data_IF_318228968113
#
_entry.id   IF_318228968113
#
_cell.length_a   1.000
_cell.length_b   1.000
_cell.length_c   1.000
_cell.angle_alpha   90.00
_cell.angle_beta   90.00
_cell.angle_gamma   90.00
#
_symmetry.space_group_name_H-M   'P 1'
#
loop_
_entity.id
_entity.type
_entity.pdbx_description
1 polymer ?
#
# COMPACT_ATOMS: atom_id res chain seq x y z
N UNK A 1 -16.15 -13.63 0.84
CA UNK A 1 -14.87 -13.95 2.08
C UNK A 1 -14.94 -13.29 3.21
N UNK A 2 -14.62 -13.27 4.09
CA UNK A 2 -14.72 -12.82 5.51
C UNK A 2 -14.07 -11.16 4.88
N UNK A 3 -14.62 -10.34 5.49
CA UNK A 3 -13.50 -8.63 5.19
C UNK A 3 -12.69 -8.20 6.05
N UNK A 4 -10.96 -7.93 5.92
CA UNK A 4 -10.28 -8.13 6.97
C UNK A 4 -10.27 -6.21 6.59
N UNK A 5 -11.07 -5.81 7.96
CA UNK A 5 -10.98 -4.87 8.13
C UNK A 5 -9.63 -4.27 9.21
N UNK A 6 -8.29 -4.04 8.82
CA UNK A 6 -7.47 -3.82 9.40
C UNK A 6 -6.23 -2.60 8.79
N UNK A 7 -6.99 -1.46 9.34
CA UNK A 7 -5.80 0.03 9.65
C UNK A 7 -4.66 -0.07 10.12
N UNK A 8 -3.33 -0.38 9.18
CA UNK A 8 -1.93 -0.29 10.11
C UNK A 8 -2.07 1.53 10.99
N UNK A 9 -1.82 0.78 12.42
CA UNK A 9 -1.75 2.21 13.63
C UNK A 9 -0.36 2.86 12.73
N UNK A 10 -0.32 4.16 13.19
CA UNK A 10 0.80 4.81 12.71
C UNK A 10 2.09 4.86 13.57
N UNK A 11 2.05 4.54 14.87
CA UNK A 11 2.85 3.81 16.03
C UNK A 11 3.30 2.63 15.30
N UNK A 12 2.90 1.67 14.46
CA UNK A 12 3.31 0.80 14.14
C UNK A 12 3.73 0.27 12.72
N UNK A 13 3.89 1.50 11.80
CA UNK A 13 4.45 1.50 10.54
C UNK A 13 5.77 2.50 11.16
N UNK A 14 5.67 3.58 11.94
CA UNK A 14 7.12 3.69 12.27
C UNK A 14 7.98 2.77 13.41
N UNK A 15 7.39 2.24 14.47
CA UNK A 15 7.98 1.41 15.21
C UNK A 15 8.56 -0.02 14.13
N UNK A 16 8.30 -0.68 13.36
CA UNK A 16 8.07 -1.15 12.09
C UNK A 16 9.80 -0.75 11.25
N UNK A 17 9.76 0.45 10.85
CA UNK A 17 10.78 0.60 9.64
C UNK A 17 12.34 0.60 11.03
N UNK A 18 12.07 0.93 12.75
CA UNK A 18 13.16 1.05 13.23
C UNK A 18 13.79 -0.18 13.39
N UNK A 19 12.52 -1.34 14.27
CA UNK A 19 13.11 -2.41 15.05
C UNK A 19 13.42 -3.39 13.73
N UNK A 20 12.13 -3.72 12.76
CA UNK A 20 12.67 -4.51 11.66
C UNK A 20 13.84 -4.59 11.45
N UNK A 21 14.71 -3.67 10.72
CA UNK A 21 15.60 -3.36 10.27
C UNK A 21 17.05 -4.47 11.38
N UNK A 22 17.05 -3.69 12.87
CA UNK A 22 17.48 -3.68 13.76
C UNK A 22 17.85 -5.60 13.81
N UNK A 23 16.34 -6.71 14.09
CA UNK A 23 16.36 -7.52 14.14
C UNK A 23 16.72 -7.78 12.64
N UNK A 24 16.44 -7.78 11.39
CA UNK A 24 17.01 -8.18 10.47
C UNK A 24 18.04 -8.13 10.59
N UNK A 25 18.91 -7.30 10.87
CA UNK A 25 20.34 -7.33 10.96
C UNK A 25 21.23 -8.20 11.41
N UNK A 26 20.85 -8.02 12.61
CA UNK A 26 21.24 -9.04 14.17
C UNK A 26 21.21 -10.57 13.15
N UNK A 27 19.34 -10.79 13.03
CA UNK A 27 19.85 -12.40 12.49
C UNK A 27 20.30 -13.02 10.93
N UNK A 28 20.83 -11.54 9.97
CA UNK A 28 21.58 -11.78 8.74
C UNK A 28 23.22 -11.79 8.98
N UNK A 29 23.82 -11.65 10.10
CA UNK A 29 25.11 -11.43 10.49
C UNK A 29 25.19 -13.20 11.17
N UNK A 30 24.40 -13.45 11.51
CA UNK A 30 25.05 -15.03 12.15
C UNK A 30 25.39 -16.04 11.34
N UNK A 31 26.73 -16.74 11.71
CA UNK A 31 27.55 -16.91 10.55
C UNK A 31 26.40 -18.83 10.30
N UNK A 32 26.40 -18.62 8.66
CA UNK A 32 25.67 -19.64 8.14
C UNK A 32 25.62 -20.96 8.61
N UNK A 33 25.17 -21.58 8.31
CA UNK A 33 25.15 -23.39 9.06
C UNK A 33 26.01 -23.68 8.03
N UNK A 34 27.22 -25.03 8.05
CA UNK A 34 28.12 -25.15 7.27
C UNK A 34 27.40 -26.49 6.76
N UNK A 35 26.30 -27.11 7.37
CA UNK A 35 25.59 -28.48 6.68
C UNK A 35 24.21 -28.19 6.17
N UNK A 36 23.74 -27.96 5.06
CA UNK A 36 22.29 -27.93 4.10
C UNK A 36 21.98 -28.58 5.16
N UNK A 37 20.83 -27.89 5.81
CA UNK A 37 19.29 -28.85 6.15
C UNK A 37 18.20 -27.96 6.34
N UNK A 38 17.21 -28.90 6.02
CA UNK A 38 16.00 -27.89 5.64
C UNK A 38 15.37 -27.49 7.65
N UNK A 39 14.79 -26.28 8.35
CA UNK A 39 14.46 -26.14 9.32
C UNK A 39 13.21 -26.34 9.32
N UNK A 40 12.77 -26.71 10.09
CA UNK A 40 11.28 -26.40 10.83
C UNK A 40 10.63 -25.56 10.97
N UNK A 41 11.10 -24.88 11.40
CA UNK A 41 11.05 -23.25 11.81
C UNK A 41 10.69 -22.43 10.70
N UNK A 42 11.71 -22.60 9.44
CA UNK A 42 11.38 -21.90 8.40
C UNK A 42 10.56 -22.06 7.57
N UNK A 43 9.95 -24.00 8.08
CA UNK A 43 8.92 -25.02 6.43
C UNK A 43 7.58 -24.12 7.63
N UNK A 44 7.89 -23.79 8.96
CA UNK A 44 6.26 -23.41 9.70
C UNK A 44 6.17 -21.63 9.09
N UNK A 45 7.27 -20.98 8.78
CA UNK A 45 7.54 -19.48 8.56
C UNK A 45 6.55 -19.39 6.82
N UNK A 46 7.36 -20.16 6.29
CA UNK A 46 6.70 -20.57 4.66
C UNK A 46 5.35 -20.65 4.80
N UNK A 47 4.82 -21.86 5.47
CA UNK A 47 3.68 -22.42 5.32
C UNK A 47 2.59 -21.43 5.95
N UNK A 48 3.09 -20.31 7.00
CA UNK A 48 2.21 -19.40 7.38
C UNK A 48 2.35 -17.97 6.27
N UNK A 49 3.44 -17.62 5.77
CA UNK A 49 3.29 -16.96 4.96
C UNK A 49 3.23 -17.40 3.07
N UNK A 50 3.20 -18.87 2.42
CA UNK A 50 2.87 -18.76 1.60
C UNK A 50 2.15 -20.06 1.29
N UNK A 51 1.71 -20.80 2.37
CA UNK A 51 0.83 -22.01 2.57
C UNK A 51 -0.05 -22.09 1.66
N UNK A 52 -0.89 -21.18 1.18
CA UNK A 52 -2.35 -20.98 0.07
C UNK A 52 -1.78 -21.46 -0.93
N UNK A 53 -0.05 -21.41 -1.63
CA UNK A 53 0.13 -21.32 -3.07
C UNK A 53 1.03 -22.47 -2.45
N UNK A 54 1.06 -23.29 -1.59
CA UNK A 54 1.81 -24.57 -1.37
C UNK A 54 3.06 -24.59 -1.41
N UNK A 55 3.69 -23.36 -1.12
CA UNK A 55 5.46 -22.88 -0.91
C UNK A 55 6.16 -23.57 -0.06
N UNK A 56 5.88 -24.16 1.16
CA UNK A 56 6.02 -25.05 2.52
C UNK A 56 6.56 -26.83 1.71
N UNK A 57 5.63 -26.91 1.03
CA UNK A 57 5.80 -28.31 -0.07
C UNK A 57 6.86 -28.34 -0.92
N UNK A 58 6.64 -27.24 -1.99
CA UNK A 58 8.00 -26.51 -2.88
C UNK A 58 9.22 -26.56 -1.87
N UNK A 59 9.47 -25.72 -1.17
CA UNK A 59 10.49 -25.78 0.26
C UNK A 59 11.22 -27.19 0.34
N UNK A 60 10.67 -27.99 0.74
CA UNK A 60 10.89 -29.27 0.82
C UNK A 60 10.87 -29.74 -0.76
N UNK A 61 10.89 -29.84 -1.58
CA UNK A 61 11.20 -29.89 -3.40
C UNK A 61 10.04 -31.35 -3.46
N UNK A 62 8.93 -30.80 -3.12
CA UNK A 62 7.60 -32.10 -2.99
C UNK A 62 6.60 -30.69 -4.44
N UNK A 63 6.48 -31.78 -5.55
CA UNK A 63 5.66 -31.43 -6.37
C UNK A 63 4.09 -31.38 -5.81
N UNK A 64 3.71 -32.12 -5.09
CA UNK A 64 2.41 -32.02 -4.24
C UNK A 64 1.74 -30.36 -3.94
N UNK A 65 2.92 -29.78 -3.86
CA UNK A 65 2.58 -27.78 -3.47
C UNK A 65 2.30 -27.50 -4.98
N UNK A 66 2.07 -27.71 -5.57
CA UNK A 66 1.65 -27.11 -7.19
C UNK A 66 -0.25 -28.19 -6.94
N UNK A 67 -0.69 -28.72 -5.94
CA UNK A 67 -2.01 -28.67 -6.55
C UNK A 67 -2.59 -27.93 -5.49
N UNK A 68 -1.66 -26.91 -5.01
CA UNK A 68 -2.55 -25.51 -4.62
C UNK A 68 -3.00 -24.60 -5.32
N UNK A 69 -2.25 -24.48 -6.14
CA UNK A 69 -2.04 -23.58 -7.30
C UNK A 69 -3.47 -23.14 -8.42
N UNK A 70 -4.07 -24.55 -9.07
CA UNK A 70 -5.26 -24.41 -9.61
C UNK A 70 -6.30 -23.86 -7.93
N UNK A 71 -6.46 -24.42 -7.25
CA UNK A 71 -7.15 -23.81 -6.00
C UNK A 71 -7.58 -22.69 -6.16
N UNK A 72 -6.41 -21.77 -5.88
CA UNK A 72 -5.75 -20.64 -5.25
C UNK A 72 -6.51 -19.73 -7.11
N UNK A 73 -6.27 -20.39 -7.90
CA UNK A 73 -6.80 -19.36 -9.41
C UNK A 73 -8.20 -19.51 -9.14
N UNK A 74 -8.46 -20.95 -9.22
CA UNK A 74 -10.49 -20.85 -9.20
C UNK A 74 -11.05 -19.55 -7.43
N UNK A 75 -10.09 -19.59 -6.64
CA UNK A 75 -10.36 -18.01 -5.47
C UNK A 75 -10.47 -16.98 -6.52
N UNK A 76 -8.97 -16.91 -6.96
CA UNK A 76 -8.58 -15.36 -7.94
C UNK A 76 -9.64 -15.18 -9.12
N UNK A 77 -10.46 -16.61 -9.64
CA UNK A 77 -11.19 -16.03 -10.95
C UNK A 77 -12.48 -15.62 -10.08
N UNK A 78 -13.33 -16.58 -9.37
CA UNK A 78 -14.29 -16.68 -8.71
C UNK A 78 -14.74 -15.52 -7.67
N UNK A 79 -13.52 -14.71 -6.97
CA UNK A 79 -13.94 -13.78 -6.59
C UNK A 79 -13.86 -12.10 -7.59
N UNK A 80 -12.61 -12.24 -8.74
CA UNK A 80 -13.60 -11.24 -10.15
C UNK A 80 -14.47 -11.66 -10.25
N UNK A 81 -15.03 -11.92 -10.69
CA UNK A 81 -16.35 -12.47 -11.37
C UNK A 81 -17.83 -12.09 -10.31
N UNK A 82 -17.50 -12.64 -8.76
CA UNK A 82 -17.93 -12.03 -7.27
C UNK A 82 -18.17 -10.65 -7.58
N UNK A 83 -17.35 -9.89 -8.02
CA UNK A 83 -16.99 -8.15 -7.72
C UNK A 83 -17.79 -7.62 -8.90
N UNK A 84 -17.60 -8.41 -10.89
CA UNK A 84 -18.64 -8.41 -11.52
C UNK A 84 -19.99 -8.46 -11.09
N UNK A 85 -20.33 -9.39 -10.65
CA UNK A 85 -21.81 -9.38 -10.22
C UNK A 85 -22.53 -8.54 -8.56
N UNK A 86 -21.72 -8.43 -7.98
CA UNK A 86 -22.12 -7.49 -7.22
C UNK A 86 -22.61 -5.87 -8.19
N UNK A 87 -21.67 -5.84 -9.07
CA UNK A 87 -22.21 -4.01 -9.77
C UNK A 87 -23.32 -4.72 -9.87
N UNK A 88 -23.90 -5.70 -11.05
CA UNK A 88 -24.68 -6.04 -11.54
C UNK A 88 -26.20 -5.76 -10.45
N UNK A 89 -25.69 -6.52 -9.56
CA UNK A 89 -26.68 -6.80 -8.69
C UNK A 89 -27.19 -5.68 -7.53
N UNK A 90 -26.42 -4.77 -8.05
CA UNK A 90 -26.36 -3.47 -7.00
C UNK A 90 -27.31 -2.24 -7.67
N UNK A 91 -26.86 -2.39 -9.28
CA UNK A 91 -28.04 -1.72 -10.48
C UNK A 91 -29.15 -1.47 -10.34
N UNK A 92 -29.45 -3.54 -10.49
CA UNK A 92 -30.87 -4.25 -10.35
C UNK A 92 -31.63 -3.95 -9.19
N UNK A 93 -31.00 -4.05 -8.32
CA UNK A 93 -31.41 -3.99 -6.66
C UNK A 93 -31.65 -2.43 -6.70
N UNK A 94 -31.17 -1.48 -7.55
CA UNK A 94 -31.51 0.01 -7.25
C UNK A 94 -32.49 0.52 -8.55
N UNK A 95 -32.61 -0.18 -9.69
CA UNK A 95 -33.78 -0.35 -10.40
C UNK A 95 -35.17 -0.51 -9.63
N UNK A 96 -35.25 -1.84 -9.28
CA UNK A 96 -36.33 -2.00 -8.42
C UNK A 96 -36.73 -0.96 -7.17
N UNK A 97 -35.87 -0.99 -6.84
CA UNK A 97 -36.16 0.38 -5.49
C UNK A 97 -36.61 1.79 -5.91
N UNK A 98 -36.56 1.89 -7.08
CA UNK A 98 -36.10 3.00 -7.96
C UNK A 98 -37.93 3.08 -8.42
N UNK A 99 -38.42 1.54 -8.68
CA UNK A 99 -39.78 2.07 -9.33
C UNK A 99 -40.51 1.57 -8.15
N UNK A 100 -40.40 0.96 -7.16
CA UNK A 100 -41.08 0.66 -5.83
C UNK A 100 -41.39 1.91 -5.49
N UNK A 101 -40.60 3.17 -5.24
CA UNK A 101 -40.32 3.83 -5.00
C UNK A 101 -41.33 5.07 -5.32
N UNK A 102 -41.46 5.05 -6.83
CA UNK A 102 -42.44 5.84 -7.78
C UNK A 102 -43.78 4.98 -7.50
N UNK A 103 -44.50 4.06 -7.78
CA UNK A 103 -44.38 3.50 -7.23
C UNK A 103 -46.08 3.48 -6.17
N UNK A 104 -45.36 3.89 -5.31
CA UNK A 104 -45.80 4.29 -3.84
C UNK A 104 -45.71 5.80 -3.63
N UNK A 105 -45.31 6.57 -4.25
CA UNK A 105 -45.02 8.10 -4.52
C UNK A 105 -46.50 9.05 -4.98
N UNK A 106 -46.32 7.81 -6.45
CA UNK A 106 -47.57 8.51 -7.64
C UNK A 106 -48.97 7.82 -7.20
N UNK A 107 -48.94 6.36 -6.51
CA UNK A 107 -49.84 5.69 -6.47
C UNK A 107 -50.50 6.71 -5.12
N UNK A 108 -50.20 6.96 -4.00
CA UNK A 108 -50.99 8.18 -3.05
C UNK A 108 -51.67 9.37 -4.01
N UNK A 109 -50.67 9.99 -4.80
CA UNK A 109 -51.01 11.19 -5.73
C UNK A 109 -52.04 11.19 -5.98
N UNK A 110 -51.99 10.32 -7.41
CA UNK A 110 -53.09 9.45 -8.05
C UNK A 110 -54.11 9.23 -7.46
N UNK A 111 -54.62 8.37 -6.75
CA UNK A 111 -55.87 7.96 -5.58
C UNK A 111 -56.27 9.49 -4.88
N UNK A 112 -55.75 10.14 -4.46
CA UNK A 112 -55.88 12.00 -3.33
C UNK A 112 -56.67 12.49 -4.83
N UNK A 113 -56.12 12.83 -6.01
CA UNK A 113 -56.87 13.23 -7.30
C UNK A 113 -57.80 13.03 -7.63
N UNK A 114 -57.84 11.68 -7.93
CA UNK A 114 -59.33 11.02 -8.55
C UNK A 114 -60.21 10.74 -7.64
N UNK A 115 -59.63 10.95 -6.25
CA UNK A 115 -61.03 10.81 -5.14
C UNK A 115 -61.72 12.73 -4.83
N UNK A 116 -60.50 13.76 -5.13
CA UNK A 116 -61.19 15.20 -5.47
C UNK A 116 -61.67 15.13 -6.66
N UNK A 117 -61.49 14.85 -7.79
CA UNK A 117 -61.98 14.91 -8.96
C UNK A 117 -63.29 15.19 -9.64
N UNK A 118 -64.16 14.21 -8.96
CA UNK A 118 -66.06 14.63 -9.28
C UNK A 118 -66.34 16.24 -7.66
N UNK A 119 -65.92 16.18 -7.15
CA UNK A 119 -65.93 17.79 -6.72
C UNK A 119 -65.54 18.67 -7.54
N UNK A 120 -64.55 18.92 -8.01
CA UNK A 120 -64.25 19.80 -8.68
C UNK A 120 -65.16 19.73 -10.31
N UNK A 121 -65.19 18.85 -10.49
CA UNK A 121 -66.73 18.15 -12.01
C UNK A 121 -67.89 19.27 -11.42
N UNK A 122 -68.38 19.02 -10.32
CA UNK A 122 -69.76 19.44 -9.46
C UNK A 122 -69.47 20.79 -9.73
N UNK A 123 -68.49 21.65 -9.07
CA UNK A 123 -68.14 22.81 -8.86
C UNK A 123 -67.74 23.98 -10.35
N UNK A 124 -67.69 22.85 -11.49
CA UNK A 124 -67.27 23.61 -12.81
C UNK A 124 -69.36 23.60 -13.51
N UNK A 125 -69.87 22.14 -13.10
CA UNK A 125 -71.25 22.20 -13.35
C UNK A 125 -72.07 23.41 -12.88
N UNK A 126 -71.92 23.37 -11.91
CA UNK A 126 -73.06 24.80 -10.83
C UNK A 126 -72.39 26.09 -11.30
N UNK A 127 -71.19 25.93 -11.94
CA UNK A 127 -70.73 27.72 -11.84
C UNK A 127 -71.37 28.14 -13.45
N UNK A 128 -71.75 29.42 -13.12
CA UNK A 128 -72.58 30.16 -13.79
C UNK A 128 -71.54 30.62 -15.23
N UNK A 129 -72.66 30.10 -16.80
CA UNK A 129 -71.79 29.99 -17.63
C UNK A 129 -71.34 31.99 -18.51
N UNK A 130 -70.01 31.58 -18.73
CA UNK A 130 -69.23 32.79 -19.09
C UNK A 130 -68.41 33.47 -17.70
N UNK A 131 -68.96 33.00 -16.86
CA UNK A 131 -67.98 33.74 -15.49
C UNK A 131 -66.55 33.08 -15.07
N UNK A 132 -65.79 34.12 -14.56
CA UNK A 132 -64.27 34.22 -14.21
C UNK A 132 -63.97 32.75 -13.04
N UNK A 133 -65.75 32.27 -12.58
CA UNK A 133 -65.73 30.96 -11.71
C UNK A 133 -65.75 30.08 -12.56
N UNK A 134 -66.07 29.93 -13.88
CA UNK A 134 -66.38 28.45 -14.40
C UNK A 134 -64.70 28.21 -15.04
N UNK A 135 -63.98 29.29 -15.86
CA UNK A 135 -63.16 29.66 -16.25
C UNK A 135 -61.92 28.61 -15.27
N UNK A 136 -62.14 29.08 -13.96
CA UNK A 136 -61.27 28.69 -12.82
C UNK A 136 -61.37 27.18 -12.69
N UNK A 137 -62.53 26.72 -12.15
CA UNK A 137 -62.73 25.18 -11.72
C UNK A 137 -62.69 24.95 -13.20
N UNK A 138 -62.88 25.24 -14.68
CA UNK A 138 -61.86 24.32 -15.91
C UNK A 138 -60.95 24.01 -15.82
N UNK A 139 -60.08 25.46 -15.38
CA UNK A 139 -58.88 25.06 -15.13
C UNK A 139 -58.05 23.82 -14.00
N UNK A 140 -58.56 24.03 -12.70
CA UNK A 140 -58.70 22.96 -12.41
C UNK A 140 -58.95 21.52 -12.49
N UNK A 141 -59.92 21.30 -13.17
CA UNK A 141 -60.40 19.91 -13.47
C UNK A 141 -59.45 19.54 -14.23
N UNK A 142 -59.47 20.23 -15.70
CA UNK A 142 -57.88 20.15 -16.46
C UNK A 142 -56.81 19.90 -15.93
N UNK A 143 -56.29 20.89 -14.57
CA UNK A 143 -54.89 20.54 -14.14
C UNK A 143 -55.09 19.22 -13.20
N UNK A 144 -55.99 18.94 -12.82
CA UNK A 144 -56.44 17.65 -11.83
C UNK A 144 -56.12 16.22 -12.85
N UNK A 145 -57.04 16.32 -14.12
CA UNK A 145 -57.20 15.53 -15.08
C UNK A 145 -55.22 15.29 -15.56
N UNK A 146 -54.38 15.99 -15.86
CA UNK A 146 -53.51 15.86 -17.07
C UNK A 146 -52.41 15.47 -15.40
N UNK A 147 -52.47 15.67 -13.98
CA UNK A 147 -51.81 15.07 -13.00
C UNK A 147 -51.95 13.44 -12.63
N UNK A 148 -53.64 12.91 -13.01
CA UNK A 148 -53.65 11.80 -12.82
C UNK A 148 -53.07 11.37 -14.22
N UNK A 149 -53.28 11.65 -15.04
CA UNK A 149 -52.54 11.05 -16.79
C UNK A 149 -51.41 10.71 -16.30
N UNK A 150 -50.65 12.23 -16.25
CA UNK A 150 -49.00 11.97 -15.82
C UNK A 150 -48.83 10.76 -14.91
N UNK A 151 -49.55 10.90 -13.50
CA UNK A 151 -48.83 10.07 -12.41
C UNK A 151 -49.27 8.22 -12.91
N UNK A 152 -50.38 8.33 -13.63
CA UNK A 152 -50.62 7.02 -14.50
C UNK A 152 -49.28 6.59 -15.53
N UNK A 153 -49.32 7.10 -16.33
CA UNK A 153 -47.73 7.10 -17.75
C UNK A 153 -46.65 6.70 -16.57
N UNK A 154 -46.40 7.31 -15.55
CA UNK A 154 -45.00 7.39 -14.60
C UNK A 154 -45.30 5.91 -13.91
N UNK A 155 -46.76 5.31 -13.31
CA UNK A 155 -46.80 4.42 -12.64
C UNK A 155 -46.70 3.18 -13.66
N UNK A 156 -47.17 3.26 -14.45
CA UNK A 156 -47.03 2.10 -15.81
C UNK A 156 -45.61 1.67 -16.18
N UNK A 157 -45.40 3.00 -16.41
CA UNK A 157 -43.40 2.91 -16.71
C UNK A 157 -43.00 2.27 -15.55
N UNK A 158 -42.90 2.46 -14.30
CA UNK A 158 -42.14 1.57 -13.05
C UNK A 158 -42.95 0.67 -12.64
N UNK A 159 -44.11 0.33 -13.14
CA UNK A 159 -44.81 -1.49 -13.17
C UNK A 159 -43.81 -2.39 -13.90
N UNK A 160 -43.75 -1.63 -15.44
CA UNK A 160 -42.66 -2.68 -17.17
C UNK A 160 -41.43 -2.40 -16.53
N UNK A 161 -40.45 -1.05 -15.51
CA UNK A 161 -39.74 -1.64 -14.75
C UNK A 161 -39.20 -2.66 -13.63
N UNK A 162 -40.77 -2.98 -12.94
CA UNK A 162 -40.74 -3.95 -11.57
C UNK A 162 -40.97 -5.36 -12.40
N UNK A 163 -41.23 -5.76 -13.89
CA UNK A 163 -41.99 -6.64 -14.43
C UNK A 163 -40.65 -7.54 -15.14
N UNK A 164 -39.76 -6.53 -15.30
CA UNK A 164 -38.59 -6.74 -16.02
C UNK A 164 -36.97 -6.91 -14.80
N UNK A 165 -37.17 -5.96 -13.99
CA UNK A 165 -36.49 -5.70 -13.02
C UNK A 165 -36.52 -6.52 -11.65
N UNK A 166 -37.48 -6.90 -11.27
CA UNK A 166 -37.57 -8.45 -10.50
C UNK A 166 -37.12 -9.20 -10.39
N UNK A 167 -37.14 -10.29 -11.58
CA UNK A 167 -36.46 -11.28 -12.10
C UNK A 167 -35.03 -11.06 -12.71
N UNK A 168 -34.74 -9.47 -13.28
CA UNK A 168 -33.54 -10.02 -13.34
C UNK A 168 -32.46 -9.37 -12.23
N UNK A 169 -33.13 -8.91 -10.83
CA UNK A 169 -32.28 -8.45 -9.67
C UNK A 169 -32.12 -10.20 -8.91
N UNK A 170 -33.10 -10.99 -8.94
CA UNK A 170 -32.97 -12.00 -8.73
C UNK A 170 -31.81 -13.41 -8.81
N UNK A 171 -32.04 -12.93 -10.38
CA UNK A 171 -31.06 -13.64 -11.15
C UNK A 171 -29.31 -13.30 -10.86
N UNK A 172 -29.45 -11.85 -10.89
CA UNK A 172 -28.43 -10.94 -10.40
C UNK A 172 -27.68 -11.40 -9.31
N UNK A 173 -28.10 -11.63 -7.79
CA UNK A 173 -28.50 -12.41 -6.60
C UNK A 173 -28.55 -13.89 -6.47
N UNK A 174 -28.71 -14.46 -7.43
CA UNK A 174 -28.46 -15.89 -7.25
C UNK A 174 -26.77 -16.42 -8.16
N UNK A 175 -26.89 -15.12 -9.42
CA UNK A 175 -25.54 -15.30 -9.24
C UNK A 175 -24.25 -14.63 -9.21
N UNK A 176 -24.56 -13.86 -7.47
CA UNK A 176 -23.63 -12.75 -7.06
C UNK A 176 -23.41 -14.46 -5.78
N UNK A 177 -24.30 -15.01 -5.47
CA UNK A 177 -24.19 -16.45 -4.22
C UNK A 177 -23.46 -17.37 -4.85
N UNK A 178 -23.88 -17.30 -6.05
CA UNK A 178 -23.16 -18.81 -7.05
C UNK A 178 -21.37 -18.69 -6.99
N UNK A 179 -21.41 -17.43 -7.48
CA UNK A 179 -19.15 -16.77 -7.24
C UNK A 179 -18.72 -17.28 -5.86
N UNK A 180 -19.52 -16.28 -4.89
CA UNK A 180 -18.95 -16.30 -3.48
C UNK A 180 -18.85 -17.61 -2.55
N UNK A 181 -20.27 -18.63 -3.18
CA UNK A 181 -20.03 -19.87 -2.93
C UNK A 181 -18.46 -20.78 -3.58
N UNK A 182 -18.26 -20.44 -4.80
CA UNK A 182 -17.05 -21.34 -5.46
C UNK A 182 -15.47 -20.91 -4.40
N UNK A 183 -16.08 -19.49 -4.60
CA UNK A 183 -15.03 -18.96 -3.53
C UNK A 183 -14.50 -19.45 -2.08
N UNK A 184 -15.77 -19.55 -1.21
CA UNK A 184 -15.91 -19.82 -0.07
C UNK A 184 -15.28 -21.53 -0.34
N UNK A 185 -15.69 -22.12 -0.72
CA UNK A 185 -15.26 -23.49 -0.78
C UNK A 185 -14.21 -23.58 -1.26
N UNK A 186 -13.41 -23.24 -2.17
CA UNK A 186 -12.27 -23.18 -2.88
C UNK A 186 -11.41 -22.71 -1.50
N UNK A 187 -11.56 -21.67 -0.95
CA UNK A 187 -10.43 -21.34 0.16
C UNK A 187 -10.59 -22.10 1.35
N UNK A 188 -11.91 -22.73 1.92
CA UNK A 188 -11.93 -23.97 2.65
C UNK A 188 -11.22 -25.41 2.38
N UNK A 189 -11.07 -25.73 1.03
CA UNK A 189 -10.04 -26.58 0.64
C UNK A 189 -9.02 -26.07 0.77
N UNK A 190 -8.17 -25.25 0.43
CA UNK A 190 -6.79 -24.69 0.69
C UNK A 190 -6.66 -24.77 1.95
N UNK A 191 -7.79 -24.33 3.05
CA UNK A 191 -7.41 -24.14 4.17
C UNK A 191 -6.87 -25.73 5.00
N UNK A 192 -8.26 -26.47 4.74
CA UNK A 192 -8.05 -27.48 4.48
C UNK A 192 -6.45 -28.42 4.21
N UNK A 193 -5.94 -28.17 3.33
CA UNK A 193 -5.20 -28.40 2.80
C UNK A 193 -3.40 -27.72 3.80
N UNK A 194 -4.12 -26.84 3.77
CA UNK A 194 -2.60 -26.33 4.88
C UNK A 194 -2.66 -26.50 6.17
N UNK A 195 -4.06 -27.03 6.89
CA UNK A 195 -4.03 -27.64 8.32
C UNK A 195 -3.47 -28.95 8.29
N UNK A 196 -3.59 -29.88 7.32
CA UNK A 196 -3.24 -31.25 6.90
C UNK A 196 -1.61 -30.98 7.32
N UNK A 197 -0.89 -29.89 6.50
CA UNK A 197 -0.05 -30.22 6.14
C UNK A 197 0.90 -29.18 7.31
N UNK A 198 0.40 -28.33 8.35
CA UNK A 198 0.70 -27.97 9.94
C UNK A 198 1.44 -29.37 10.28
N UNK A 199 0.77 -30.62 10.58
CA UNK A 199 0.72 -31.39 11.23
C UNK A 199 2.17 -32.61 10.36
N UNK A 200 2.26 -32.70 9.18
CA UNK A 200 2.94 -33.71 8.52
C UNK A 200 4.25 -32.96 8.30
N UNK A 201 4.33 -31.49 8.76
CA UNK A 201 5.51 -30.77 8.32
C UNK A 201 6.72 -31.14 9.09
N UNK A 202 6.44 -31.68 10.44
CA UNK A 202 8.34 -32.20 10.84
C UNK A 202 8.44 -33.20 10.40
N UNK A 203 7.40 -34.59 9.99
CA UNK A 203 8.05 -35.33 9.32
C UNK A 203 8.34 -35.55 7.90
N UNK A 204 7.54 -34.18 7.32
CA UNK A 204 8.13 -33.66 5.73
C UNK A 204 9.66 -33.48 5.86
N UNK A 205 10.24 -32.46 6.87
CA UNK A 205 11.16 -31.70 6.90
C UNK A 205 12.18 -33.19 7.13
N UNK A 206 11.46 -34.33 8.41
CA UNK A 206 12.85 -35.07 8.79
C UNK A 206 13.17 -35.91 7.57
N UNK A 207 11.83 -36.40 6.86
CA UNK A 207 12.45 -37.19 5.37
C UNK A 207 12.89 -36.29 4.07
N UNK A 208 12.76 -35.16 4.13
CA UNK A 208 14.13 -34.46 3.27
C UNK A 208 15.00 -34.12 3.61
N UNK A 209 15.56 -34.24 5.41
CA UNK A 209 16.76 -33.95 5.54
C UNK A 209 17.30 -35.24 5.27
N UNK A 210 16.69 -36.47 5.45
CA UNK A 210 17.38 -37.49 5.44
C UNK A 210 17.84 -37.70 3.90
N UNK A 211 16.72 -37.42 2.91
CA UNK A 211 17.61 -37.64 1.83
C UNK A 211 18.66 -36.51 1.20
N UNK A 212 18.78 -35.18 1.73
CA UNK A 212 19.82 -34.46 1.18
C UNK A 212 21.27 -35.04 1.25
N UNK A 213 21.51 -35.37 0.11
CA UNK A 213 23.16 -35.88 -0.49
C UNK A 213 24.17 -34.73 0.53
N UNK A 214 24.75 -35.46 1.29
CA UNK A 214 26.19 -35.53 2.12
C UNK A 214 27.28 -34.07 1.61
N UNK A 215 27.21 -34.05 0.55
CA UNK A 215 27.69 -32.78 -0.64
C UNK A 215 27.02 -32.68 -1.90
N UNK A 216 26.68 -31.28 -1.61
CA UNK A 216 26.35 -30.79 -3.33
C UNK A 216 27.36 -31.33 -4.01
N UNK A 217 26.92 -32.55 -5.28
CA UNK A 217 27.84 -31.96 -6.85
C UNK A 217 26.83 -31.39 -7.13
N UNK A 218 28.07 -30.61 -7.00
CA UNK A 218 28.21 -29.09 -7.99
C UNK A 218 28.23 -29.45 -9.23
N UNK A 219 28.17 -29.07 -9.63
CA UNK A 219 28.37 -29.45 -11.54
C UNK A 219 29.58 -28.43 -11.59
N UNK A 220 30.46 -28.73 -12.38
CA UNK A 220 31.95 -27.99 -12.78
C UNK A 220 31.36 -26.37 -13.49
N UNK A 221 30.30 -26.48 -13.97
CA UNK A 221 29.66 -24.86 -14.63
C UNK A 221 29.29 -24.18 -13.18
N UNK A 222 29.06 -24.74 -12.01
CA UNK A 222 28.48 -24.05 -10.64
C UNK A 222 29.65 -24.17 -9.89
N UNK A 223 30.40 -24.79 -9.81
CA UNK A 223 31.65 -24.15 -8.95
C UNK A 223 32.60 -23.24 -9.73
N UNK A 224 32.44 -22.94 -11.07
CA UNK A 224 32.89 -21.95 -12.31
C UNK A 224 32.24 -20.57 -11.78
N UNK A 225 30.96 -20.57 -11.54
CA UNK A 225 30.17 -19.53 -11.68
C UNK A 225 30.07 -18.85 -10.03
N UNK A 226 30.32 -19.83 -9.10
CA UNK A 226 30.46 -19.83 -7.41
C UNK A 226 31.85 -18.94 -7.49
N UNK A 227 32.63 -19.31 -8.05
CA UNK A 227 33.75 -19.02 -8.00
C UNK A 227 34.06 -17.46 -8.83
N UNK A 228 33.73 -17.10 -10.17
CA UNK A 228 33.23 -15.97 -10.87
C UNK A 228 32.44 -14.75 -9.60
N UNK A 229 31.26 -15.41 -9.32
CA UNK A 229 30.89 -14.72 -8.26
C UNK A 229 31.48 -14.49 -6.77
N UNK A 230 31.97 -15.08 -6.26
CA UNK A 230 33.30 -14.57 -5.18
C UNK A 230 34.17 -13.81 -5.51
N UNK A 231 34.85 -14.05 -7.18
CA UNK A 231 35.79 -12.70 -7.56
C UNK A 231 35.25 -11.49 -7.66
N UNK A 232 34.12 -11.69 -8.11
CA UNK A 232 32.93 -9.95 -8.02
C UNK A 232 32.62 -9.29 -7.01
N UNK A 233 32.26 -10.39 -6.01
CA UNK A 233 31.94 -9.55 -4.51
C UNK A 233 33.12 -8.90 -4.01
N UNK A 234 33.13 -7.88 -4.35
CA UNK A 234 33.71 -6.77 -3.48
C UNK A 234 32.95 -6.57 -2.19
N UNK A 235 33.69 -6.43 -1.02
CA UNK A 235 32.98 -6.55 0.43
C UNK A 235 33.16 -5.30 0.47
N UNK A 236 31.51 -4.95 0.86
CA UNK A 236 31.23 -3.09 0.33
C UNK A 236 32.06 -2.32 1.69
N UNK A 237 32.87 -3.21 2.71
CA UNK A 237 33.74 -2.66 3.53
C UNK A 237 35.04 -1.96 2.87
N UNK A 238 35.24 -3.22 1.96
CA UNK A 238 36.41 -2.07 1.34
C UNK A 238 36.61 -0.80 0.92
N UNK A 239 35.77 -0.07 0.33
CA UNK A 239 35.36 1.28 0.33
C UNK A 239 35.72 2.04 1.18
N UNK A 240 35.61 1.79 2.33
CA UNK A 240 35.79 2.64 3.23
C UNK A 240 37.52 3.36 3.60
N UNK A 241 37.45 4.38 3.76
CA UNK A 241 38.80 4.99 4.01
C UNK A 241 39.23 5.16 5.02
N UNK A 242 40.83 5.59 5.07
CA UNK A 242 41.10 5.38 5.98
C UNK A 242 41.22 7.05 6.86
N UNK A 243 41.32 7.08 8.41
CA UNK A 243 41.18 8.62 8.89
C UNK A 243 40.13 8.68 9.39
N UNK A 244 39.88 10.57 9.03
CA UNK A 244 38.84 10.82 9.49
C UNK A 244 37.40 10.86 8.62
N UNK A 245 37.66 10.40 7.63
CA UNK A 245 36.79 10.18 6.47
C UNK A 245 36.01 9.00 6.26
N UNK A 246 36.84 7.82 7.20
CA UNK A 246 36.57 6.76 7.13
C UNK A 246 35.24 6.78 8.11
N UNK A 247 35.12 7.75 9.21
CA UNK A 247 34.00 7.52 10.27
C UNK A 247 32.75 7.69 9.12
N UNK A 248 32.76 8.86 8.34
CA UNK A 248 31.87 9.29 7.35
C UNK A 248 31.05 7.95 6.41
N UNK A 249 32.44 7.26 6.02
CA UNK A 249 32.10 6.13 4.96
C UNK A 249 31.50 5.23 5.74
N UNK A 250 31.99 4.78 7.17
CA UNK A 250 31.07 3.70 7.46
C UNK A 250 29.89 4.22 8.08
N UNK A 251 29.70 5.50 8.37
CA UNK A 251 28.54 5.49 8.35
C UNK A 251 27.54 6.18 7.61
N UNK A 252 27.60 6.19 6.33
CA UNK A 252 26.64 5.62 5.03
C UNK A 252 26.52 4.62 4.57
N UNK A 253 27.38 3.60 5.29
CA UNK A 253 27.85 2.20 4.77
C UNK A 253 26.36 1.55 5.89
N UNK A 254 26.73 1.54 7.12
CA UNK A 254 25.67 1.23 8.36
C UNK A 254 24.42 1.68 7.99
N UNK A 255 24.05 3.05 7.58
CA UNK A 255 22.89 3.99 7.09
C UNK A 255 22.17 2.75 5.88
N UNK A 256 23.00 2.77 4.83
CA UNK A 256 22.82 1.84 3.70
C UNK A 256 22.57 0.81 3.95
N UNK A 257 23.17 -0.53 4.67
CA UNK A 257 22.87 -1.24 5.43
C UNK A 257 21.35 -1.37 5.82
N UNK A 258 21.41 -0.69 6.79
CA UNK A 258 19.85 -0.77 7.55
C UNK A 258 18.60 -0.43 6.65
N UNK A 259 18.74 0.80 5.59
CA UNK A 259 17.28 0.88 4.80
C UNK A 259 17.21 -0.17 4.17
N UNK A 260 18.31 -1.07 3.50
CA UNK A 260 18.39 -2.23 2.54
C UNK A 260 17.39 -2.91 3.40
N UNK A 261 17.37 -3.49 4.66
CA UNK A 261 16.40 -4.62 5.01
C UNK A 261 14.65 -3.95 4.88
N UNK A 262 14.23 -2.67 5.37
CA UNK A 262 13.08 -2.17 4.21
C UNK A 262 12.66 -2.78 2.87
N UNK A 263 13.49 -3.32 2.17
CA UNK A 263 13.11 -3.89 1.00
C UNK A 263 12.37 -5.09 1.61
N UNK A 264 12.60 -5.62 2.30
CA UNK A 264 11.84 -7.02 2.92
C UNK A 264 10.38 -6.33 3.66
N UNK A 265 10.90 -5.67 4.46
CA UNK A 265 9.26 -4.91 5.08
C UNK A 265 8.13 -4.89 3.55
N UNK A 266 8.64 -4.40 2.86
CA UNK A 266 7.82 -4.25 0.83
C UNK A 266 7.52 -5.58 0.59
N UNK A 267 8.35 -6.74 0.67
CA UNK A 267 7.98 -8.14 -0.11
C UNK A 267 6.81 -8.36 0.98
N UNK A 268 6.58 -8.34 2.25
CA UNK A 268 5.33 -8.85 3.42
C UNK A 268 4.59 -8.11 2.72
N UNK A 269 4.83 -6.46 3.33
CA UNK A 269 3.53 -5.71 2.99
C UNK A 269 2.92 -6.40 1.80
N UNK A 270 3.27 -6.13 0.25
CA UNK A 270 2.48 -6.30 -0.94
C UNK A 270 2.66 -7.84 -0.88
N UNK A 271 2.64 -8.94 -0.61
CA UNK A 271 2.42 -9.78 -0.46
C UNK A 271 1.18 -9.76 0.22
N UNK A 272 0.66 -9.26 1.53
CA UNK A 272 -0.24 -9.07 2.28
C UNK A 272 -1.27 -8.36 1.56
N UNK A 273 -1.14 -7.02 0.95
CA UNK A 273 -1.66 -6.70 -0.02
C UNK A 273 -2.72 -6.83 -1.29
N UNK A 274 -1.67 -7.77 -1.49
CA UNK A 274 -2.02 -8.64 -2.82
C UNK A 274 -3.35 -9.97 -2.18
N UNK A 275 -2.74 -10.42 -1.35
CA UNK A 275 -4.04 -11.56 -0.59
C UNK A 275 -5.26 -10.85 -0.19
N UNK A 276 -4.96 -9.70 0.31
CA UNK A 276 -6.29 -8.98 1.30
C UNK A 276 -7.35 -8.72 -0.25
N UNK A 277 -6.58 -8.04 -0.91
CA UNK A 277 -7.27 -7.26 -2.10
C UNK A 277 -8.00 -9.00 -2.89
N UNK A 278 -7.06 -9.45 -3.51
CA UNK A 278 -7.58 -10.55 -4.40
C UNK A 278 -7.83 -11.76 -4.20
N UNK A 279 -7.81 -12.06 -2.49
CA UNK A 279 -8.24 -13.58 -1.66
C UNK A 279 -9.74 -13.18 -1.26
N UNK A 280 -9.53 -12.03 -0.06
CA UNK A 280 -10.09 -11.52 0.63
C UNK A 280 -11.24 -10.20 0.00
N UNK A 281 -10.96 -9.88 -1.08
CA UNK A 281 -11.67 -8.77 -1.49
C UNK A 281 -11.93 -7.81 -0.78
N UNK A 282 -10.56 -7.35 0.24
CA UNK A 282 -10.59 -6.30 0.99
C UNK A 282 -9.25 -5.23 0.87
N UNK A 283 -9.48 -4.30 0.17
CA UNK A 283 -8.13 -3.45 -0.63
C UNK A 283 -7.74 -2.84 0.93
N UNK A 284 -6.51 -2.80 1.67
CA UNK A 284 -5.83 -2.16 2.42
C UNK A 284 -6.05 -0.64 2.26
N UNK A 285 -6.12 0.03 3.21
CA UNK A 285 -6.11 2.26 2.80
C UNK A 285 -4.42 2.51 2.92
N UNK A 286 -3.74 1.45 4.08
CA UNK A 286 -2.39 1.56 4.22
C UNK A 286 -1.24 1.33 3.18
N UNK A 287 -1.68 0.25 2.91
CA UNK A 287 -0.48 -0.82 2.47
C UNK A 287 0.55 0.43 1.24
N UNK A 288 -0.13 0.42 0.29
CA UNK A 288 0.26 1.22 -1.42
C UNK A 288 0.63 2.28 -0.02
N UNK A 289 0.39 3.54 0.73
CA UNK A 289 1.05 4.67 0.59
C UNK A 289 2.51 4.77 1.74
N UNK A 290 2.12 3.48 2.60
CA UNK A 290 2.93 2.78 3.44
C UNK A 290 4.13 2.63 2.95
N UNK A 291 3.94 1.98 1.67
CA UNK A 291 5.50 1.61 0.87
C UNK A 291 6.20 2.39 -0.14
N UNK A 292 5.02 3.54 -0.58
CA UNK A 292 5.31 4.48 -1.39
C UNK A 292 6.31 5.49 -0.36
N UNK A 293 5.95 5.83 0.95
CA UNK A 293 6.32 6.81 1.93
C UNK A 293 7.93 6.38 2.38
N UNK A 294 7.84 4.90 2.71
CA UNK A 294 9.36 3.83 2.81
C UNK A 294 9.64 4.21 1.55
N UNK A 295 9.54 3.68 0.25
CA UNK A 295 10.41 3.78 -0.19
C UNK A 295 11.01 5.49 -1.05
N UNK A 296 10.55 5.86 -0.94
CA UNK A 296 11.46 8.00 -0.86
C UNK A 296 11.83 8.28 0.45
N UNK A 297 11.60 7.60 1.51
CA UNK A 297 12.85 7.49 2.66
C UNK A 297 13.81 6.84 2.19
N UNK A 298 13.98 5.84 1.76
CA UNK A 298 14.67 4.48 1.21
C UNK A 298 15.86 5.03 0.24
N UNK A 299 15.21 5.81 -0.57
CA UNK A 299 16.42 6.32 -1.65
C UNK A 299 16.76 7.65 -1.08
N UNK A 300 16.32 8.15 -0.19
CA UNK A 300 17.72 9.21 0.00
C UNK A 300 18.30 9.17 0.92
N UNK A 301 18.34 8.15 1.94
CA UNK A 301 19.42 7.58 2.51
C UNK A 301 20.48 7.05 2.18
N UNK A 302 20.05 6.05 0.79
CA UNK A 302 20.62 4.87 0.21
C UNK A 302 21.16 6.05 -1.05
N UNK A 303 21.03 7.00 -1.07
CA UNK A 303 22.06 8.21 -2.33
C UNK A 303 23.46 8.31 -1.49
N UNK A 304 23.94 8.83 -0.16
CA UNK A 304 24.67 7.94 0.72
C UNK A 304 25.80 6.93 0.40
N UNK A 305 25.10 5.84 0.22
CA UNK A 305 25.42 4.37 0.52
C UNK A 305 26.06 4.42 -1.44
N UNK A 306 25.26 4.63 -2.27
CA UNK A 306 25.82 4.24 -3.53
C UNK A 306 26.65 5.48 -4.27
N UNK A 307 27.17 6.53 -3.27
CA UNK A 307 28.00 7.56 -3.24
C UNK A 307 29.34 6.94 -3.09
N UNK A 308 29.48 5.94 -1.30
CA UNK A 308 30.36 5.38 -1.36
C UNK A 308 30.71 4.04 -1.97
N UNK A 309 29.83 3.28 -2.78
CA UNK A 309 30.15 2.54 -3.23
C UNK A 309 30.50 2.53 -4.67
N UNK A 310 30.03 3.49 -5.18
CA UNK A 310 30.08 4.29 -6.86
C UNK A 310 29.10 3.64 -7.61
N UNK A 311 27.64 3.03 -6.94
CA UNK A 311 26.75 2.97 -7.77
C UNK A 311 25.74 3.34 -8.62
N UNK A 312 26.61 4.70 -8.37
CA UNK A 312 25.69 5.69 -8.89
C UNK A 312 25.65 5.25 -10.70
N UNK A 313 24.89 5.39 -11.85
CA UNK A 313 24.61 5.70 -13.25
C UNK A 313 25.44 6.35 -13.53
N UNK A 314 27.04 5.86 -14.16
CA UNK A 314 27.55 7.45 -14.78
C UNK A 314 28.12 6.90 -15.79
N UNK A 315 28.29 7.69 -16.94
CA UNK A 315 29.17 8.01 -18.13
C UNK A 315 30.62 7.63 -18.46
N UNK A 316 31.26 6.26 -18.09
CA UNK A 316 32.49 6.38 -17.91
C UNK A 316 33.11 6.07 -19.60
N UNK A 317 32.52 6.26 -20.32
CA UNK A 317 33.41 6.37 -21.75
C UNK A 317 35.06 7.25 -21.46
N UNK A 318 34.67 8.52 -21.14
CA UNK A 318 35.95 9.44 -21.03
C UNK A 318 36.61 9.58 -19.90
N UNK A 319 36.08 9.10 -18.96
CA UNK A 319 36.50 9.14 -17.82
C UNK A 319 37.60 7.58 -17.19
N UNK A 320 36.94 6.94 -17.65
CA UNK A 320 37.21 5.35 -17.23
C UNK A 320 39.24 5.48 -17.62
N UNK A 321 39.28 6.29 -19.02
CA UNK A 321 40.98 5.77 -19.68
C UNK A 321 41.93 6.59 -18.75
N UNK A 322 41.11 7.82 -18.34
CA UNK A 322 41.74 8.83 -17.47
C UNK A 322 42.89 8.19 -16.42
N UNK A 323 44.23 8.99 -15.89
CA UNK A 323 44.79 8.68 -14.87
C UNK A 323 44.32 8.92 -13.20
N UNK A 324 45.18 8.98 -12.78
CA UNK A 324 44.52 9.15 -11.24
C UNK A 324 44.38 10.29 -10.90
N UNK A 325 45.70 10.91 -11.04
CA UNK A 325 45.46 12.79 -11.31
C UNK A 325 44.40 13.11 -11.74
N UNK A 326 44.21 12.74 -13.37
CA UNK A 326 43.44 13.30 -14.01
C UNK A 326 41.81 13.06 -13.69
N UNK A 327 41.84 11.81 -13.06
CA UNK A 327 39.68 11.34 -11.99
C UNK A 327 40.18 12.82 -11.20
N UNK A 328 41.00 12.44 -10.04
CA UNK A 328 41.13 13.43 -9.20
C UNK A 328 40.40 15.17 -9.33
N UNK A 329 41.25 15.65 -10.83
CA UNK A 329 40.75 16.93 -11.10
C UNK A 329 39.27 16.99 -11.59
N UNK A 330 39.33 15.80 -12.34
CA UNK A 330 37.85 15.99 -13.17
C UNK A 330 36.77 15.52 -11.75
N UNK A 331 36.73 14.97 -10.56
CA UNK A 331 35.89 14.68 -9.44
C UNK A 331 35.87 15.77 -8.61
N UNK A 332 37.06 16.89 -8.58
CA UNK A 332 36.86 18.41 -7.46
C UNK A 332 36.23 18.90 -8.16
N UNK A 333 36.52 19.40 -9.93
CA UNK A 333 35.62 20.25 -10.07
C UNK A 333 34.06 20.19 -10.64
N UNK A 334 33.65 18.70 -10.81
CA UNK A 334 32.55 18.22 -10.73
C UNK A 334 32.08 17.87 -9.19
N UNK A 335 32.49 18.50 -7.94
CA UNK A 335 31.99 18.21 -6.86
C UNK A 335 31.51 19.34 -6.34
N UNK A 336 32.00 20.47 -7.35
CA UNK A 336 31.07 22.06 -7.28
C UNK A 336 29.71 21.58 -7.50
N UNK A 337 29.29 21.15 -8.63
CA UNK A 337 28.15 21.15 -9.41
C UNK A 337 26.96 19.87 -8.10
N UNK A 338 27.73 18.81 -7.45
CA UNK A 338 27.15 17.74 -6.53
C UNK A 338 27.34 18.38 -5.03
N UNK A 339 27.79 19.85 -4.73
CA UNK A 339 27.90 19.95 -3.30
C UNK A 339 26.23 21.18 -3.53
N UNK A 340 26.09 22.17 -5.00
CA UNK A 340 25.15 23.10 -5.46
C UNK A 340 24.04 21.90 -5.18
N UNK A 341 23.69 20.85 -5.88
CA UNK A 341 22.51 20.00 -5.76
C UNK A 341 22.24 19.30 -4.32
N UNK A 342 23.34 18.79 -3.44
CA UNK A 342 23.21 18.59 -2.46
C UNK A 342 22.74 19.49 -1.03
N UNK A 343 23.57 20.48 -1.38
CA UNK A 343 23.20 21.87 -0.92
C UNK A 343 21.95 22.07 -0.57
N UNK A 344 21.12 22.12 -1.83
CA UNK A 344 19.87 22.88 -1.74
C UNK A 344 19.10 21.92 -1.69
N UNK A 345 19.23 20.20 -1.73
CA UNK A 345 18.32 19.19 -1.25
C UNK A 345 18.15 18.92 -0.22
N UNK A 346 19.17 19.58 0.96
CA UNK A 346 19.47 19.83 2.19
C UNK A 346 18.40 21.10 2.77
N UNK A 347 18.57 22.01 2.10
CA UNK A 347 18.17 23.40 2.46
C UNK A 347 16.45 23.23 2.29
N UNK A 348 16.28 22.90 0.95
CA UNK A 348 14.54 22.37 0.56
C UNK A 348 14.16 21.44 1.36
N UNK A 349 15.02 20.61 2.01
CA UNK A 349 14.44 19.16 2.58
C UNK A 349 14.17 19.82 4.49
N UNK A 350 14.68 20.55 5.02
CA UNK A 350 14.76 21.62 6.00
C UNK A 350 13.50 22.26 6.20
N UNK A 351 13.31 23.12 4.78
CA UNK A 351 11.95 24.10 4.54
C UNK A 351 10.57 22.90 4.69
N UNK A 352 10.81 22.50 4.33
CA UNK A 352 9.22 21.16 3.65
C UNK A 352 9.27 20.43 5.43
N UNK A 353 10.09 20.14 6.21
CA UNK A 353 10.61 19.31 7.23
C UNK A 353 9.51 19.61 8.21
N UNK A 354 9.80 20.93 8.40
CA UNK A 354 9.81 22.31 9.75
C UNK A 354 8.06 23.17 9.23
N UNK A 355 8.41 23.63 7.62
CA UNK A 355 6.57 23.78 7.42
C UNK A 355 5.51 22.17 7.74
N UNK A 356 5.96 21.23 7.60
CA UNK A 356 4.84 20.07 7.68
C UNK A 356 4.46 19.87 9.00
N UNK A 357 5.41 20.50 9.86
CA UNK A 357 5.04 20.06 11.61
C UNK A 357 4.02 21.66 11.94
N UNK A 358 4.75 23.08 11.57
CA UNK A 358 4.50 24.22 12.00
C UNK A 358 2.75 24.61 10.88
N UNK A 359 2.12 23.66 10.34
CA UNK A 359 0.68 23.84 9.61
C UNK A 359 -0.32 24.26 10.90
N UNK A 360 -0.73 25.44 10.16
CA UNK A 360 -2.20 25.37 11.25
C UNK A 360 -3.31 24.70 11.81
N UNK A 361 -3.73 23.10 10.40
CA UNK A 361 -4.14 22.18 11.15
C UNK A 361 -3.49 21.68 12.16
N UNK A 362 -2.47 21.57 12.78
CA UNK A 362 -1.76 20.58 13.79
C UNK A 362 -1.83 21.26 15.22
N UNK A 363 -2.23 20.71 15.61
CA UNK A 363 -3.13 20.21 17.26
C UNK A 363 -1.65 19.56 18.42
N UNK A 364 -0.49 19.15 17.59
CA UNK A 364 0.12 18.42 18.45
C UNK A 364 1.07 19.36 18.83
N UNK A 365 1.66 18.75 20.20
CA UNK A 365 2.62 19.33 20.83
C UNK A 365 3.99 19.94 20.30
N UNK A 366 4.30 18.94 19.15
CA UNK A 366 5.16 19.14 18.07
C UNK A 366 4.82 21.05 17.24
N UNK A 367 3.60 20.41 17.03
CA UNK A 367 3.16 21.52 16.47
C UNK A 367 3.02 23.01 16.89
N UNK A 368 2.51 23.18 18.38
CA UNK A 368 2.65 24.15 18.82
C UNK A 368 4.23 24.23 18.99
N UNK A 369 5.39 23.82 19.50
CA UNK A 369 6.18 24.24 19.42
C UNK A 369 7.16 24.55 18.36
N UNK A 370 6.80 24.16 16.57
CA UNK A 370 7.31 24.84 15.40
C UNK A 370 6.97 26.00 15.15
N UNK A 371 5.35 25.93 15.08
CA UNK A 371 5.30 27.47 15.61
C UNK A 371 5.62 28.67 16.70
N UNK A 372 6.26 28.11 17.77
CA UNK A 372 6.55 28.95 18.70
C UNK A 372 6.27 29.57 20.00
N UNK A 373 4.43 29.02 19.57
CA UNK A 373 3.65 28.83 20.85
C UNK A 373 4.20 28.43 22.03
N UNK A 374 4.47 27.33 22.07
CA UNK A 374 5.26 26.67 23.35
C UNK A 374 7.21 26.69 23.28
N UNK A 375 7.33 26.44 24.17
CA UNK A 375 8.65 26.07 25.22
C UNK A 375 9.21 24.81 24.79
N UNK A 376 10.70 24.71 24.43
CA UNK A 376 11.05 23.25 24.14
C UNK A 376 10.71 23.04 25.65
N UNK A 377 11.05 23.55 26.78
CA UNK A 377 11.08 22.41 28.10
C UNK A 377 9.44 22.05 28.41
N UNK A 378 8.53 23.22 27.81
CA UNK A 378 7.14 22.84 27.78
C UNK A 378 7.00 21.56 26.94
N UNK A 379 7.06 21.44 26.09
CA UNK A 379 7.11 19.88 25.24
C UNK A 379 7.09 18.77 25.80
N UNK A 380 8.44 18.90 26.66
CA UNK A 380 9.22 17.66 27.39
C UNK A 380 8.14 17.59 28.61
N UNK A 381 7.89 18.50 29.18
CA UNK A 381 7.19 18.42 30.63
C UNK A 381 5.64 18.27 30.18
N UNK A 382 4.86 18.43 29.36
CA UNK A 382 3.29 18.38 28.93
C UNK A 382 3.13 17.15 28.07
N UNK A 383 4.55 16.52 27.87
CA UNK A 383 4.66 14.92 26.71
C UNK A 383 3.57 14.21 27.11
N UNK A 384 2.40 13.81 26.83
CA UNK A 384 2.31 12.34 27.60
C UNK A 384 1.64 11.45 26.15
N UNK A 385 0.57 10.20 26.75
CA UNK A 385 0.16 9.24 26.08
C UNK A 385 -0.70 9.65 24.98
N UNK A 386 -1.33 10.83 25.22
CA UNK A 386 -2.37 11.09 24.69
C UNK A 386 -2.28 11.75 23.52
N UNK A 387 -0.66 12.04 23.40
CA UNK A 387 -0.55 12.48 21.54
C UNK A 387 -0.46 11.81 21.08
N UNK A 388 0.20 10.94 21.29
CA UNK A 388 -0.31 9.19 20.35
C UNK A 388 -1.57 8.53 20.11
N UNK A 389 -2.48 8.44 21.20
CA UNK A 389 -3.70 7.82 21.51
C UNK A 389 -4.60 8.18 21.26
N UNK A 390 -4.94 9.36 20.98
CA UNK A 390 -6.20 10.94 21.22
C UNK A 390 -6.17 11.06 19.65
N UNK A 391 -7.52 10.28 19.11
CA UNK A 391 -7.54 10.33 17.20
C UNK A 391 -7.87 11.77 16.55
N UNK A 392 -7.69 13.09 17.80
CA UNK A 392 -8.13 14.38 17.42
C UNK A 392 -6.77 14.95 17.25
N UNK A 393 -5.29 14.19 17.89
CA UNK A 393 -4.41 14.73 17.74
C UNK A 393 -4.11 14.37 16.26
N UNK A 394 -3.46 15.95 15.81
CA UNK A 394 -3.05 16.15 14.19
C UNK A 394 -1.68 16.36 14.18
N UNK A 395 -0.61 15.12 14.40
CA UNK A 395 0.51 15.93 14.26
C UNK A 395 1.20 16.30 12.74
N UNK A 396 0.22 17.78 12.07
CA UNK A 396 1.03 18.64 11.35
C UNK A 396 0.17 18.13 10.26
N UNK A 397 1.10 18.60 8.92
CA UNK A 397 0.89 17.84 8.13
C UNK A 397 0.51 16.26 7.84
N UNK A 398 -0.86 16.06 7.46
CA UNK A 398 -1.03 14.29 6.55
C UNK A 398 -1.41 14.20 5.15
N UNK A 399 -1.20 12.83 5.24
CA UNK A 399 -1.05 12.96 3.49
C UNK A 399 -2.97 12.59 3.35
N UNK A 400 -3.23 13.10 2.11
CA UNK A 400 -4.74 12.94 1.25
C UNK A 400 -5.12 12.04 1.25
N UNK A 401 -4.91 10.64 1.60
CA UNK A 401 -5.60 9.64 1.94
C UNK A 401 -6.64 9.10 2.75
N UNK A 402 -7.39 7.64 2.99
CA UNK A 402 -8.16 7.50 4.24
C UNK A 402 -7.15 6.89 5.32
N UNK A 403 -5.50 6.62 5.09
CA UNK A 403 -4.96 6.67 5.91
C UNK A 403 -3.92 8.21 7.03
N UNK A 404 -4.16 8.64 6.34
CA UNK A 404 -4.18 10.37 7.27
C UNK A 404 -2.63 10.07 7.86
N UNK A 405 -2.02 9.31 7.46
CA UNK A 405 -0.46 9.53 7.70
C UNK A 405 0.22 10.48 8.34
N UNK A 406 1.16 10.89 9.29
CA UNK A 406 1.92 12.26 9.19
C UNK A 406 2.98 12.07 8.48
N UNK A 407 3.29 13.45 7.71
CA UNK A 407 4.30 13.48 7.10
C UNK A 407 5.68 13.63 7.63
N UNK A 408 5.42 14.38 8.82
CA UNK A 408 6.49 15.04 9.06
C UNK A 408 7.78 14.19 9.15
N UNK A 409 7.74 13.00 9.73
CA UNK A 409 9.04 12.06 10.14
C UNK A 409 9.30 11.69 8.75
N UNK A 410 8.33 10.96 7.81
CA UNK A 410 9.22 10.91 6.58
C UNK A 410 9.82 11.99 6.04
N UNK A 411 9.34 13.90 6.03
CA UNK A 411 10.24 14.77 5.94
C UNK A 411 11.90 15.15 6.64
N UNK A 412 11.81 14.55 7.86
CA UNK A 412 12.83 14.60 8.57
C UNK A 412 13.82 13.48 7.98
N UNK A 413 13.39 12.79 7.99
CA UNK A 413 14.00 11.59 6.83
C UNK A 413 15.21 12.50 5.78
N UNK A 414 14.24 12.89 5.23
CA UNK A 414 15.07 13.69 3.92
C UNK A 414 16.36 14.82 4.42
N UNK A 415 16.39 15.15 5.17
CA UNK A 415 16.84 16.23 6.10
C UNK A 415 18.19 15.32 6.12
N UNK A 416 18.04 14.07 7.39
CA UNK A 416 18.94 13.38 7.52
C UNK A 416 19.59 12.41 5.79
N UNK A 417 18.69 12.49 5.04
CA UNK A 417 19.46 11.79 3.76
C UNK A 417 20.27 12.74 2.89
N UNK A 418 19.79 14.19 2.64
CA UNK A 418 20.54 15.35 2.08
C UNK A 418 21.59 15.53 3.26
N UNK A 419 21.88 15.83 4.38
CA UNK A 419 23.18 15.68 5.41
C UNK A 419 23.97 14.41 4.77
N UNK A 420 23.43 12.77 5.08
CA UNK A 420 24.44 12.01 4.87
C UNK A 420 25.09 12.22 3.59
N UNK A 421 24.30 12.39 2.44
CA UNK A 421 24.87 12.76 1.39
C UNK A 421 25.79 14.00 1.50
N UNK A 422 25.81 14.98 1.78
CA UNK A 422 26.79 16.25 2.05
C UNK A 422 27.85 15.92 2.82
N UNK A 423 27.70 14.94 3.68
CA UNK A 423 28.82 14.30 4.47
C UNK A 423 29.58 13.42 3.48
N UNK A 424 28.94 12.60 2.55
CA UNK A 424 29.90 11.83 1.63
C UNK A 424 30.36 12.38 0.64
N UNK A 425 29.63 13.41 0.28
CA UNK A 425 30.42 14.40 -0.66
C UNK A 425 31.81 15.01 -0.39
N UNK A 426 31.93 15.24 1.15
CA UNK A 426 32.63 16.11 2.26
C UNK A 426 34.16 15.15 2.02
N UNK A 427 33.43 14.22 2.06
CA UNK A 427 34.29 12.74 2.46
C UNK A 427 35.09 12.08 1.29
N UNK A 428 34.26 12.20 0.13
CA UNK A 428 35.23 12.04 -1.59
C UNK A 428 36.00 13.23 -2.21
N UNK A 429 35.57 14.23 -1.84
CA UNK A 429 35.97 15.49 -2.19
C UNK A 429 37.67 15.76 -1.37
N UNK A 430 37.54 15.13 0.35
CA UNK A 430 38.94 15.14 0.70
C UNK A 430 40.00 13.77 0.51
N UNK A 431 39.35 13.10 -0.19
CA UNK A 431 39.80 12.23 -0.73
C UNK A 431 40.61 11.89 -2.29
N UNK A 432 39.99 12.81 -2.64
CA UNK A 432 40.37 13.25 -4.30
C UNK A 432 41.17 14.34 -4.10
N UNK A 433 41.29 15.32 -3.14
CA UNK A 433 42.43 16.41 -2.45
C UNK A 433 43.58 15.49 -2.27
N UNK A 434 43.26 14.65 -1.47
CA UNK A 434 44.74 13.52 -0.71
C UNK A 434 45.37 12.78 -2.16
N UNK A 435 44.28 12.61 -3.22
CA UNK A 435 44.98 12.12 -4.10
C UNK A 435 45.56 12.97 -5.21
N UNK A 436 45.53 13.87 -5.19
CA UNK A 436 46.40 15.79 -5.90
C UNK A 436 47.31 15.78 -5.25
N UNK A 437 47.59 15.66 -3.60
CA UNK A 437 48.68 16.09 -2.96
C UNK A 437 49.75 15.31 -2.92
N UNK A 438 49.41 13.77 -3.27
CA UNK A 438 50.67 12.21 -3.21
C UNK A 438 50.47 12.30 -1.68
N UNK A 439 49.81 12.49 -0.77
CA UNK A 439 50.26 11.61 0.67
C UNK A 439 48.82 10.36 0.48
N UNK A 440 49.08 9.95 -0.28
CA UNK A 440 49.01 8.14 -0.57
C UNK A 440 48.33 7.68 1.31
#
# INVERSE_FOLDING_TARGET
>A
MPQLDFTLPHWAYWLGLILFPIIAATLAKRPKPKERKYSTVLGYFILITGGILGLHRLYLKSMIGLLYIPVFIVILFANSQGQDARSVTSDMSNLVRQAERTLDREGGRVTSAEAELPGMRQKLAEAETGSLAERRAQRDVRRAEQRIEQGRERMAAAEADLETGRPAAEEAQANLEFWQNIAKYAFWLILAGVAIDVFLLPGLVRKANANLPPEPELSEAELKLKALEAAERKDDASYVSSGWTGWIDRLSLFCGEFVAYWAVIAVIVYYFEVMSRYVFGSPTNWAHEAMYLMFGMQYLIAGSYAMLTESHVRVDIFYAPLSKRRKAIVDLLTSVFFFIFAGTLLVTSWIFAFDAIAVPSGNSLISDWARGEIGFAEVITSWNLAQWTDPNIRWGEISFNEWEVPLWPMKMVMIIGGLLLVLQGVSKFAQDLRALVGRA
#
